data_IF_925252291325
#
_entry.id   IF_925252291325
#
_cell.length_a   1.000
_cell.length_b   1.000
_cell.length_c   1.000
_cell.angle_alpha   90.00
_cell.angle_beta   90.00
_cell.angle_gamma   90.00
#
_symmetry.space_group_name_H-M   'P 1'
#
loop_
_entity.id
_entity.type
_entity.pdbx_description
1 polymer ?
#
# COMPACT_ATOMS: atom_id res chain seq x y z
N UNK A 1 -3.06 -13.82 -1.14
CA UNK A 1 -1.66 -13.37 -2.48
C UNK A 1 -2.83 -12.77 -3.28
N UNK A 2 -2.32 -12.35 -4.67
CA UNK A 2 -3.41 -11.75 -5.84
C UNK A 2 -2.10 -12.21 -6.95
N UNK A 3 -3.02 -12.49 -7.68
CA UNK A 3 -2.26 -12.56 -9.31
C UNK A 3 -2.77 -11.24 -10.02
N UNK A 4 -1.60 -10.41 -10.67
CA UNK A 4 -1.80 -9.20 -11.52
C UNK A 4 -1.23 -9.61 -12.66
N UNK A 5 -1.98 -9.34 -14.00
CA UNK A 5 -1.45 -9.14 -15.15
C UNK A 5 -0.91 -7.55 -15.59
N UNK A 6 0.44 -7.80 -16.14
CA UNK A 6 1.34 -6.57 -16.91
C UNK A 6 0.56 -6.46 -17.90
N UNK A 7 0.71 -4.99 -18.47
CA UNK A 7 0.59 -4.85 -20.06
C UNK A 7 1.10 -5.80 -20.95
N UNK A 8 2.41 -6.26 -20.54
CA UNK A 8 2.92 -7.43 -21.44
C UNK A 8 2.61 -8.53 -21.05
N UNK A 9 1.50 -8.86 -20.75
CA UNK A 9 0.45 -10.15 -20.22
C UNK A 9 1.71 -11.05 -18.99
N UNK A 10 2.35 -10.65 -18.38
CA UNK A 10 3.60 -11.09 -17.91
C UNK A 10 2.56 -11.51 -16.55
N UNK A 11 2.51 -12.66 -15.48
CA UNK A 11 1.93 -13.03 -14.27
C UNK A 11 2.99 -12.27 -12.83
N UNK A 12 2.46 -11.56 -12.44
CA UNK A 12 2.56 -11.07 -11.10
C UNK A 12 1.99 -11.51 -9.94
N UNK A 13 2.67 -12.00 -8.74
CA UNK A 13 2.17 -12.40 -7.63
C UNK A 13 2.48 -11.64 -6.52
N UNK A 14 1.54 -11.56 -5.46
CA UNK A 14 1.96 -10.44 -4.09
C UNK A 14 0.99 -10.07 -3.97
N UNK A 15 0.78 -9.19 -3.01
CA UNK A 15 2.34 -8.75 -2.38
C UNK A 15 2.89 -9.35 -0.83
N UNK A 16 3.82 -9.71 -0.64
CA UNK A 16 3.96 -10.23 0.79
C UNK A 16 4.48 -8.73 1.69
N UNK A 17 4.12 -9.06 3.06
CA UNK A 17 4.61 -8.13 3.83
C UNK A 17 5.81 -8.59 4.52
N UNK A 18 6.40 -7.57 5.44
CA UNK A 18 7.15 -7.46 6.38
C UNK A 18 7.34 -6.10 7.24
N UNK A 19 7.59 -6.18 8.89
CA UNK A 19 8.07 -4.90 8.72
C UNK A 19 9.66 -4.82 9.20
N UNK A 20 10.23 -3.82 8.53
CA UNK A 20 11.76 -3.46 8.77
C UNK A 20 12.00 -2.16 9.20
N UNK A 21 13.45 -2.21 10.17
CA UNK A 21 14.02 -1.14 11.03
C UNK A 21 14.30 -0.04 9.69
N UNK A 22 14.53 -0.29 8.61
CA UNK A 22 15.31 0.52 7.70
C UNK A 22 15.11 0.07 6.43
N UNK A 23 15.59 1.09 5.32
CA UNK A 23 14.78 1.62 4.13
C UNK A 23 15.62 0.25 3.66
N UNK A 24 14.83 -0.34 3.01
CA UNK A 24 15.82 -1.17 2.10
C UNK A 24 14.55 -2.29 1.06
N UNK A 25 15.36 -2.16 -0.41
CA UNK A 25 14.44 -2.28 -1.80
C UNK A 25 14.88 -3.80 -2.03
N UNK A 26 15.55 -4.47 -1.32
CA UNK A 26 15.88 -5.76 -2.04
C UNK A 26 14.83 -6.90 -1.76
N UNK A 27 14.74 -7.64 -2.66
CA UNK A 27 13.82 -8.49 -2.64
C UNK A 27 14.47 -10.38 -2.10
N UNK A 28 14.55 -10.72 -1.30
CA UNK A 28 14.94 -11.96 -0.94
C UNK A 28 14.18 -13.15 -1.68
N UNK A 29 15.40 -13.80 -2.15
CA UNK A 29 14.87 -14.84 -2.95
C UNK A 29 14.34 -16.50 -2.86
N UNK A 30 14.80 -16.36 -1.22
CA UNK A 30 14.17 -17.31 -0.36
C UNK A 30 12.79 -17.43 0.49
N UNK A 31 12.31 -15.94 -0.15
CA UNK A 31 10.79 -15.73 0.05
C UNK A 31 9.61 -16.57 -1.29
N UNK A 32 10.60 -17.06 -2.01
CA UNK A 32 9.54 -17.00 -3.33
C UNK A 32 9.05 -18.64 -2.84
N UNK A 33 9.39 -19.45 -1.82
CA UNK A 33 8.74 -20.95 -1.31
C UNK A 33 7.23 -20.50 -0.88
N UNK A 34 7.05 -19.53 -0.02
CA UNK A 34 5.78 -18.92 0.51
C UNK A 34 4.84 -18.88 -0.68
N UNK A 35 5.21 -18.41 -1.63
CA UNK A 35 4.54 -17.80 -2.62
C UNK A 35 4.39 -19.10 -3.64
N UNK A 36 4.98 -20.05 -3.47
CA UNK A 36 5.01 -21.06 -4.60
C UNK A 36 3.36 -22.00 -3.95
N UNK A 37 3.33 -22.26 -2.53
CA UNK A 37 2.57 -22.95 -2.04
C UNK A 37 1.21 -21.78 -2.01
N UNK A 38 1.23 -20.58 -2.15
CA UNK A 38 0.06 -19.90 -2.35
C UNK A 38 -0.59 -19.99 -4.05
N UNK A 39 0.11 -19.65 -4.10
CA UNK A 39 -0.45 -19.55 -6.12
C UNK A 39 -0.48 -20.87 -6.48
N UNK A 40 -0.08 -22.29 -5.75
CA UNK A 40 -0.49 -23.45 -6.71
C UNK A 40 -1.65 -23.88 -5.98
N UNK A 41 -2.12 -23.15 -4.99
CA UNK A 41 -3.60 -23.49 -4.63
C UNK A 41 -4.64 -23.51 -6.00
N UNK A 42 -4.71 -22.43 -6.58
CA UNK A 42 -5.23 -21.92 -7.65
C UNK A 42 -4.56 -22.31 -9.00
N UNK A 43 -3.07 -22.67 -9.10
CA UNK A 43 -2.50 -22.55 -10.24
C UNK A 43 -1.61 -23.71 -9.88
N UNK A 44 -1.95 -25.14 -9.76
CA UNK A 44 -0.96 -26.28 -9.76
C UNK A 44 0.02 -26.47 -10.45
N UNK A 45 -0.34 -26.37 -11.85
CA UNK A 45 1.06 -26.66 -13.07
C UNK A 45 1.98 -25.92 -12.46
N UNK A 46 2.03 -24.81 -11.79
CA UNK A 46 2.98 -23.82 -11.86
C UNK A 46 4.49 -24.30 -11.32
N UNK A 47 5.51 -24.92 -12.33
CA UNK A 47 6.85 -24.79 -12.52
C UNK A 47 7.48 -24.59 -11.45
N UNK A 48 8.72 -25.39 -10.76
CA UNK A 48 9.65 -25.07 -10.30
C UNK A 48 10.81 -23.96 -10.68
N UNK A 49 10.99 -23.65 -10.07
CA UNK A 49 12.36 -22.26 -9.99
C UNK A 49 11.40 -21.06 -11.62
N UNK A 50 9.96 -21.23 -11.82
CA UNK A 50 9.03 -20.38 -12.62
C UNK A 50 9.45 -18.62 -11.74
N UNK A 51 9.08 -18.50 -10.64
CA UNK A 51 8.98 -17.34 -9.68
C UNK A 51 10.61 -16.61 -9.86
N UNK A 52 10.39 -15.39 -10.51
CA UNK A 52 11.48 -14.49 -10.25
C UNK A 52 11.50 -13.32 -9.09
N UNK A 53 12.21 -12.91 -8.22
CA UNK A 53 11.88 -11.71 -7.90
C UNK A 53 11.77 -10.46 -8.59
N UNK A 54 10.67 -9.87 -7.95
CA UNK A 54 9.76 -8.62 -8.81
C UNK A 54 10.46 -7.17 -8.03
N UNK A 55 10.14 -6.77 -7.36
CA UNK A 55 10.48 -5.43 -6.48
C UNK A 55 9.81 -5.31 -5.33
N UNK A 56 10.58 -4.62 -4.33
CA UNK A 56 9.97 -4.59 -3.29
C UNK A 56 9.35 -2.60 -3.42
N UNK A 57 8.57 -2.65 -2.60
CA UNK A 57 8.72 -1.22 -1.96
C UNK A 57 8.20 -0.82 -0.74
N UNK A 58 8.35 0.21 -0.34
CA UNK A 58 7.91 1.00 1.27
C UNK A 58 6.80 1.17 1.52
N UNK A 59 5.74 0.68 2.64
CA UNK A 59 4.72 1.55 3.22
C UNK A 59 4.53 1.73 4.55
N UNK A 60 5.12 3.75 4.15
CA UNK A 60 4.58 4.14 5.57
C UNK A 60 3.47 3.77 6.53
N UNK A 61 3.66 3.33 7.41
CA UNK A 61 2.58 3.36 8.54
C UNK A 61 2.31 3.66 9.68
N UNK A 62 0.89 4.46 10.28
CA UNK A 62 1.07 5.23 11.66
C UNK A 62 0.95 4.21 12.79
N UNK A 63 0.15 3.02 12.34
CA UNK A 63 0.16 2.16 13.32
C UNK A 63 1.66 0.99 13.51
N UNK A 64 2.15 0.61 14.80
CA UNK A 64 3.15 0.07 14.74
C UNK A 64 3.09 -1.73 14.47
N UNK A 65 3.90 -2.55 14.67
CA UNK A 65 4.00 -3.78 14.64
C UNK A 65 2.60 -4.42 15.60
N UNK A 66 1.92 -4.88 15.60
CA UNK A 66 0.70 -5.99 16.12
C UNK A 66 -0.48 -5.00 16.25
N UNK A 67 -0.69 -3.48 16.32
CA UNK A 67 -1.49 -2.81 16.63
C UNK A 67 -2.43 -2.84 15.45
N UNK A 68 -3.59 -2.40 15.61
CA UNK A 68 -4.62 -2.47 14.47
C UNK A 68 -4.49 -1.57 13.35
N UNK A 69 -4.85 -1.63 11.98
CA UNK A 69 -4.47 -1.05 10.96
C UNK A 69 -5.34 0.07 10.87
N UNK A 70 -4.85 1.23 11.13
CA UNK A 70 -4.90 2.75 11.74
C UNK A 70 -5.48 3.24 9.99
N UNK A 71 -6.91 4.06 10.33
CA UNK A 71 -7.21 4.91 9.25
C UNK A 71 -6.63 5.74 8.86
N UNK A 72 -6.94 6.75 7.52
CA UNK A 72 -6.04 7.75 6.82
C UNK A 72 -6.68 8.70 8.10
N UNK A 73 -5.42 9.10 8.29
CA UNK A 73 -5.42 11.32 9.05
C UNK A 73 -5.39 11.80 8.17
N UNK A 74 -6.30 12.72 8.22
CA UNK A 74 -6.32 13.85 7.27
C UNK A 74 -5.91 15.34 8.46
N UNK A 75 -5.30 16.09 8.64
CA UNK A 75 -4.90 16.78 9.61
C UNK A 75 -5.12 18.13 9.27
N UNK A 76 -5.81 19.09 9.33
CA UNK A 76 -6.06 20.47 8.90
C UNK A 76 -5.61 21.32 9.83
N UNK A 77 -5.81 22.69 9.71
CA UNK A 77 -5.35 24.15 10.34
C UNK A 77 -6.15 23.82 11.73
N UNK A 78 -7.10 23.17 12.22
CA UNK A 78 -8.37 22.86 13.39
C UNK A 78 -7.05 21.91 14.22
N UNK A 79 -6.48 21.30 13.64
CA UNK A 79 -5.69 20.26 14.75
C UNK A 79 -4.01 20.67 14.90
N UNK A 80 -3.38 21.51 14.00
CA UNK A 80 -2.10 21.80 14.14
C UNK A 80 -1.56 23.59 14.66
N UNK A 81 -3.43 24.00 13.96
CA UNK A 81 -2.84 25.64 14.09
C UNK A 81 -2.12 26.12 12.79
N UNK A 82 -1.76 25.36 11.89
CA UNK A 82 -0.76 25.79 10.73
C UNK A 82 -1.96 26.26 9.83
N UNK A 83 -2.30 27.69 9.08
CA UNK A 83 -3.26 28.34 8.44
C UNK A 83 -2.64 27.47 6.61
N UNK A 84 -3.17 27.16 6.04
CA UNK A 84 -3.16 26.86 4.78
C UNK A 84 -2.45 25.40 4.58
N UNK A 85 -2.16 24.65 5.83
CA UNK A 85 -1.50 23.21 5.49
C UNK A 85 -2.37 22.07 5.75
N UNK A 86 -2.14 20.96 4.90
CA UNK A 86 -3.16 20.06 5.62
C UNK A 86 -2.26 18.66 5.32
N UNK A 87 -1.96 17.56 6.32
CA UNK A 87 -0.92 16.81 6.50
C UNK A 87 -2.04 15.24 6.20
N UNK A 88 -1.59 14.55 5.21
CA UNK A 88 -2.15 13.35 5.24
C UNK A 88 -1.00 12.42 5.11
N UNK A 89 -1.82 11.63 6.20
CA UNK A 89 -0.83 10.20 6.92
C UNK A 89 -1.60 8.94 6.92
N UNK A 90 -0.72 7.50 6.70
CA UNK A 90 -1.27 6.89 6.41
C UNK A 90 -2.11 6.32 5.59
N UNK A 91 -1.55 7.59 3.88
CA UNK A 91 -2.45 6.97 3.01
C UNK A 91 -2.05 6.02 1.97
N UNK A 92 -2.78 4.59 2.09
CA UNK A 92 -2.22 3.63 1.77
C UNK A 92 -3.10 2.66 0.53
N UNK A 93 -3.02 1.64 0.56
CA UNK A 93 -4.51 1.25 -0.17
C UNK A 93 -5.70 1.04 0.95
N UNK A 94 -6.79 1.78 0.31
CA UNK A 94 -6.93 2.28 -1.60
C UNK A 94 -7.10 3.37 -1.25
N UNK A 95 -6.29 4.37 -1.24
CA UNK A 95 -5.73 5.77 -1.47
C UNK A 95 -6.19 6.25 -2.70
N UNK A 96 -5.25 5.30 -3.90
CA UNK A 96 -5.23 5.87 -5.02
C UNK A 96 -7.09 6.19 -5.60
N UNK A 97 -7.75 4.73 -5.12
CA UNK A 97 -9.43 5.21 -5.82
C UNK A 97 -10.07 5.96 -4.97
N UNK A 98 -9.86 6.30 -3.95
CA UNK A 98 -10.74 6.84 -2.82
C UNK A 98 -10.04 8.74 -2.91
N UNK A 99 -8.93 8.90 -4.09
CA UNK A 99 -8.37 10.10 -4.25
C UNK A 99 -9.28 11.41 -4.78
N UNK A 100 -10.28 11.45 -5.13
CA UNK A 100 -11.32 12.62 -5.65
C UNK A 100 -11.94 12.32 -4.09
N UNK A 101 -12.18 11.27 -3.26
CA UNK A 101 -12.99 11.90 -2.16
C UNK A 101 -11.77 12.41 -0.85
N UNK A 102 -10.59 12.18 -0.60
CA UNK A 102 -9.57 12.49 0.15
C UNK A 102 -9.47 14.58 -0.80
N UNK A 103 -9.85 14.34 -1.86
CA UNK A 103 -9.12 15.85 -1.91
C UNK A 103 -10.30 16.66 -2.02
N UNK A 104 -11.36 16.33 -1.54
CA UNK A 104 -12.79 16.80 -0.78
C UNK A 104 -12.73 17.46 0.13
N UNK A 105 -11.81 15.92 1.04
CA UNK A 105 -11.49 16.60 2.68
C UNK A 105 -10.38 17.57 2.89
N UNK A 106 -9.81 17.91 1.88
CA UNK A 106 -8.67 18.70 1.98
C UNK A 106 -9.55 19.43 1.61
N UNK A 107 -9.77 19.70 0.70
CA UNK A 107 -10.56 21.38 0.51
C UNK A 107 -11.36 22.09 1.58
N UNK A 108 -12.17 20.83 1.94
CA UNK A 108 -12.84 21.06 3.38
C UNK A 108 -11.96 21.85 5.17
N UNK A 109 -10.62 20.95 4.94
CA UNK A 109 -9.61 21.29 5.88
C UNK A 109 -9.02 22.69 5.48
N UNK A 110 -8.76 23.25 4.23
CA UNK A 110 -8.31 24.52 3.70
C UNK A 110 -9.25 25.73 4.30
N UNK A 111 -10.64 25.24 4.55
CA UNK A 111 -11.82 26.53 4.22
C UNK A 111 -12.44 26.24 2.90
N UNK A 112 -12.23 25.93 2.16
CA UNK A 112 -13.04 25.55 0.78
C UNK A 112 -14.78 25.97 1.44
N UNK A 113 -15.51 26.22 -0.44
CA UNK A 113 -16.63 26.01 0.26
C UNK A 113 -17.06 24.85 0.43
N UNK A 114 -17.74 24.25 1.38
CA UNK A 114 -18.70 22.98 1.43
C UNK A 114 -19.58 22.35 -0.09
N UNK A 115 -19.04 21.28 0.02
CA UNK A 115 -19.19 20.91 -0.97
C UNK A 115 -21.00 20.72 -0.84
N UNK A 116 -22.03 21.15 -2.13
CA UNK A 116 -23.22 21.16 -2.33
C UNK A 116 -23.71 19.67 -2.44
#
# INVERSE_FOLDING_TARGET
MHLTLDLGGQARFGPSFEWVDRIDYSVDPAGAEAFYAEVRRYWPALPDGALQPGYAGLRPKISGPGEPAADFRIDGPARHGVVGLVNLFGIESPGLTSCLAIAGVVLDRLGGPAAA
#
